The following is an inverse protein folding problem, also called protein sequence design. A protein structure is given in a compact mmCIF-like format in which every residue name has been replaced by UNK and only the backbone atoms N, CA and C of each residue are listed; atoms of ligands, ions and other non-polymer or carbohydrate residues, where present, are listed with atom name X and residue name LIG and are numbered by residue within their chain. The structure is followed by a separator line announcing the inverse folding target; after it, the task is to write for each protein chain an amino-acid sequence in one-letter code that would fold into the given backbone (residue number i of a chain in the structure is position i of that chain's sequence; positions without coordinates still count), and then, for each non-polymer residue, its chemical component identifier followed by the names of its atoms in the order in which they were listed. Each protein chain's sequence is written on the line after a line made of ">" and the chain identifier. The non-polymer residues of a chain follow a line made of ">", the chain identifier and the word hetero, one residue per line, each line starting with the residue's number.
data_IF_810122285430
#
_entry.id   IF_810122285430
#
_cell.length_a   1.000
_cell.length_b   1.000
_cell.length_c   1.000
_cell.angle_alpha   90.00
_cell.angle_beta   90.00
_cell.angle_gamma   90.00
#
_symmetry.space_group_name_H-M   'P 1'
#
loop_
_entity.id
_entity.type
_entity.pdbx_description
1 polymer ?
#
# COMPACT_ATOMS: atom_id res chain seq x y z
N UNK A 1 -6.18 -14.37 0.74
CA UNK A 1 -7.15 -13.79 0.27
C UNK A 1 -6.79 -12.95 -1.38
N UNK A 2 -5.77 -12.43 -1.34
CA UNK A 2 -5.23 -11.61 -2.55
C UNK A 2 -5.19 -12.57 -3.51
N UNK A 3 -4.85 -14.24 -3.48
CA UNK A 3 -5.13 -15.53 -4.37
C UNK A 3 -6.26 -15.81 -5.21
N UNK A 4 -7.52 -15.32 -4.65
CA UNK A 4 -8.95 -15.21 -5.35
C UNK A 4 -8.89 -14.19 -5.85
N UNK A 5 -8.34 -13.09 -5.71
CA UNK A 5 -8.50 -11.92 -7.35
C UNK A 5 -7.20 -12.16 -7.99
N UNK A 6 -7.70 -12.12 -9.42
CA UNK A 6 -6.29 -11.99 -10.24
C UNK A 6 -5.82 -10.97 -10.15
N UNK A 7 -5.60 -9.62 -9.34
CA UNK A 7 -4.75 -8.36 -10.54
C UNK A 7 -4.12 -8.21 -8.81
N UNK A 8 -4.45 -9.19 -7.68
CA UNK A 8 -3.91 -9.00 -6.18
C UNK A 8 -3.29 -10.39 -6.05
N UNK A 9 -2.83 -11.26 -7.46
CA UNK A 9 -2.44 -12.60 -6.97
C UNK A 9 -0.69 -12.50 -6.77
N UNK A 10 -0.15 -11.74 -6.50
CA UNK A 10 1.30 -11.41 -6.40
C UNK A 10 1.52 -10.12 -4.94
N UNK A 11 -0.16 -9.63 -4.45
CA UNK A 11 0.26 -8.28 -3.74
C UNK A 11 1.08 -8.54 -2.19
N UNK A 12 1.34 -7.51 -1.99
CA UNK A 12 2.45 -7.84 -0.47
C UNK A 12 1.45 -6.76 0.19
N UNK A 13 1.11 -7.21 1.74
CA UNK A 13 1.10 -6.15 2.39
C UNK A 13 2.20 -6.01 3.60
N UNK A 14 2.80 -4.46 3.81
CA UNK A 14 3.59 -4.67 4.67
C UNK A 14 3.48 -4.29 5.86
N UNK A 15 3.61 -5.03 7.22
CA UNK A 15 3.68 -4.18 8.40
C UNK A 15 5.10 -3.98 9.06
N UNK A 16 4.51 -3.04 9.76
CA UNK A 16 5.78 -2.50 10.83
C UNK A 16 6.16 -3.13 11.98
N UNK A 17 7.54 -3.22 12.37
CA UNK A 17 7.40 -4.13 13.87
C UNK A 17 8.10 -3.08 14.94
N UNK A 18 7.64 -3.05 15.85
CA UNK A 18 8.49 -2.21 16.88
C UNK A 18 9.25 -2.95 17.59
N UNK A 19 10.18 -2.56 18.16
CA UNK A 19 11.46 -2.92 19.18
C UNK A 19 11.37 -4.17 19.61
N UNK A 20 10.67 -4.56 19.97
CA UNK A 20 9.63 -5.84 20.40
C UNK A 20 9.26 -7.04 19.82
N UNK A 21 9.77 -6.45 18.31
CA UNK A 21 8.92 -7.26 17.30
C UNK A 21 7.65 -7.52 17.01
N UNK A 22 6.68 -6.66 17.55
CA UNK A 22 5.12 -7.09 17.51
C UNK A 22 4.49 -5.67 16.79
N UNK A 23 3.96 -6.18 15.96
CA UNK A 23 2.56 -5.14 15.23
C UNK A 23 2.06 -3.70 15.55
N UNK A 24 2.29 -4.01 17.24
CA UNK A 24 1.12 -3.31 17.43
C UNK A 24 1.45 -2.98 19.07
N UNK A 25 1.13 -2.21 19.81
CA UNK A 25 1.13 -2.33 21.38
C UNK A 25 -0.08 -1.76 21.98
N UNK A 26 -0.38 -3.46 23.19
CA UNK A 26 -1.25 -3.78 23.95
C UNK A 26 -2.46 -4.93 23.25
N UNK A 27 -3.04 -5.24 23.60
CA UNK A 27 -4.17 -6.57 22.86
C UNK A 27 -5.56 -5.91 22.50
N UNK A 28 -5.57 -6.32 21.01
CA UNK A 28 -6.30 -5.72 19.89
C UNK A 28 -6.05 -4.09 20.59
N UNK A 29 -5.59 -3.34 20.62
CA UNK A 29 -5.45 -2.06 20.21
C UNK A 29 -6.36 -1.26 18.92
N UNK A 30 -7.52 -0.30 18.99
CA UNK A 30 -8.15 0.28 18.29
C UNK A 30 -7.88 1.64 18.37
N UNK A 31 -6.59 1.94 18.85
CA UNK A 31 -5.93 2.88 18.70
C UNK A 31 -4.52 2.86 17.54
N UNK A 32 -4.77 3.60 16.29
CA UNK A 32 -3.97 3.66 15.24
C UNK A 32 -2.19 3.72 15.40
N UNK A 33 -2.08 4.93 16.51
CA UNK A 33 -0.87 4.90 16.82
C UNK A 33 -0.05 4.10 17.52
N UNK A 34 -0.72 2.91 18.07
CA UNK A 34 -0.19 1.57 18.81
C UNK A 34 0.12 0.64 17.58
N UNK A 35 0.45 1.04 16.51
CA UNK A 35 0.76 0.50 15.39
C UNK A 35 2.14 0.77 15.03
N UNK A 36 3.06 -0.09 15.07
CA UNK A 36 3.98 0.49 14.43
C UNK A 36 4.34 1.08 13.25
N UNK A 37 3.64 0.83 11.82
CA UNK A 37 3.63 1.12 10.57
C UNK A 37 2.74 2.27 10.26
N UNK A 38 1.76 2.39 11.29
CA UNK A 38 0.73 3.81 10.91
C UNK A 38 1.45 4.83 10.68
N UNK A 39 1.36 6.01 10.22
CA UNK A 39 2.42 7.18 9.75
C UNK A 39 3.65 6.79 9.21
N UNK A 40 4.24 5.62 8.96
CA UNK A 40 5.40 5.47 8.20
C UNK A 40 5.43 6.04 6.59
N UNK A 41 6.51 6.23 6.00
CA UNK A 41 6.63 7.19 4.99
C UNK A 41 6.61 5.97 4.08
N UNK A 42 5.64 6.37 3.00
CA UNK A 42 5.47 5.53 1.97
C UNK A 42 6.62 6.55 0.46
N UNK A 43 7.17 5.83 -0.11
CA UNK A 43 7.93 6.00 -1.31
C UNK A 43 7.89 5.23 -2.39
N UNK A 44 8.03 6.12 -3.47
CA UNK A 44 8.40 5.77 -4.94
C UNK A 44 8.78 4.61 -4.79
N UNK A 45 8.57 3.06 -5.82
CA UNK A 45 8.81 1.78 -5.82
C UNK A 45 9.83 2.06 -7.07
N UNK A 46 9.52 2.98 -8.09
CA UNK A 46 9.77 3.39 -9.20
C UNK A 46 10.26 4.98 -9.60
N UNK A 47 11.22 4.87 -10.44
CA UNK A 47 10.39 6.51 -11.42
C UNK A 47 9.24 6.27 -12.77
N UNK A 48 8.31 7.23 -12.72
CA UNK A 48 7.77 7.18 -13.28
C UNK A 48 6.18 8.30 -13.34
N UNK A 49 5.37 7.89 -13.55
CA UNK A 49 4.51 9.09 -13.49
C UNK A 49 2.81 8.58 -13.03
N UNK A 50 2.38 9.46 -11.85
CA UNK A 50 1.41 9.16 -11.06
C UNK A 50 -0.15 9.76 -11.93
N UNK A 51 -0.56 8.15 -12.28
CA UNK A 51 -1.51 8.03 -13.27
C UNK A 51 -2.90 7.98 -12.26
N UNK A 52 -2.91 7.71 -10.80
CA UNK A 52 -4.23 8.10 -10.67
C UNK A 52 -3.73 8.36 -8.88
N UNK A 53 -4.43 9.31 -7.85
CA UNK A 53 -4.83 9.56 -6.39
C UNK A 53 -6.18 9.73 -5.91
N UNK A 54 -6.22 8.65 -5.32
CA UNK A 54 -7.54 8.96 -4.47
C UNK A 54 -6.95 9.64 -2.70
N UNK A 55 -7.64 10.52 -2.29
CA UNK A 55 -7.45 10.77 -0.61
C UNK A 55 -8.14 11.42 -0.28
N UNK A 56 -8.56 11.73 0.93
CA UNK A 56 -9.95 12.18 1.83
C UNK A 56 -10.69 11.11 2.64
N UNK A 57 -10.59 10.09 2.16
CA UNK A 57 -11.07 8.76 3.13
C UNK A 57 -10.50 8.74 4.57
N UNK A 58 -11.30 8.81 5.35
CA UNK A 58 -11.05 8.62 6.84
C UNK A 58 -10.27 7.56 7.27
N UNK A 59 -9.72 7.35 8.18
CA UNK A 59 -8.56 5.78 8.36
C UNK A 59 -9.73 5.59 9.84
N UNK A 60 -9.85 4.07 9.30
CA UNK A 60 -10.48 3.45 9.92
C UNK A 60 -10.20 3.21 11.23
N UNK A 61 -10.67 2.66 12.46
CA UNK A 61 -10.52 2.08 14.07
C UNK A 61 -10.46 0.73 13.72
N UNK A 62 -9.43 0.15 13.83
CA UNK A 62 -9.72 -1.16 13.62
C UNK A 62 -10.30 -1.70 15.10
N UNK A 63 -10.42 -3.12 14.24
CA UNK A 63 -10.98 -3.75 13.19
C UNK A 63 -12.34 -3.35 12.04
N UNK A 64 -12.31 -2.02 12.24
CA UNK A 64 -13.56 -1.72 11.40
C UNK A 64 -12.98 -1.56 9.95
N UNK A 65 -13.32 -1.94 9.06
CA UNK A 65 -13.23 -2.24 7.47
C UNK A 65 -13.87 -1.04 6.43
N UNK A 66 -13.97 -0.59 5.57
CA UNK A 66 -15.08 0.06 4.51
C UNK A 66 -14.60 -0.90 2.84
N UNK A 67 -15.67 -1.71 2.96
CA UNK A 67 -15.27 -2.70 1.45
C UNK A 67 -16.24 -1.95 0.49
N UNK A 68 -16.29 -0.61 0.46
CA UNK A 68 -17.34 0.21 -0.40
C UNK A 68 -15.85 0.99 -1.40
N UNK A 69 -14.79 0.98 -0.74
CA UNK A 69 -13.50 1.63 -1.02
C UNK A 69 -12.76 0.85 -0.69
N UNK A 70 -12.06 -0.85 -1.14
CA UNK A 70 -11.17 -1.41 -1.49
C UNK A 70 -10.28 -0.63 -0.59
N UNK A 71 -9.26 -0.19 -1.66
CA UNK A 71 -8.08 0.72 -1.47
C UNK A 71 -8.00 2.15 -0.28
N UNK A 72 -8.94 2.42 0.05
CA UNK A 72 -8.79 3.34 0.58
C UNK A 72 -8.21 4.57 -0.15
N UNK A 73 -7.90 5.17 0.61
CA UNK A 73 -6.87 6.51 0.25
C UNK A 73 -5.58 5.30 -0.51
N UNK A 74 -5.21 6.11 -2.12
CA UNK A 74 -4.47 5.31 -2.57
C UNK A 74 -3.51 6.18 -3.66
N UNK A 75 -3.01 5.54 -4.78
CA UNK A 75 -1.85 6.01 -5.05
C UNK A 75 -1.73 4.99 -6.11
N UNK A 76 -1.43 5.32 -7.67
CA UNK A 76 -1.26 4.59 -8.62
C UNK A 76 0.33 5.40 -9.71
N UNK A 77 1.56 4.71 -9.51
CA UNK A 77 2.73 5.06 -10.22
C UNK A 77 2.64 4.18 -11.89
N UNK A 78 2.62 4.56 -13.12
CA UNK A 78 2.90 3.82 -14.31
C UNK A 78 4.37 4.08 -14.28
N UNK A 79 5.20 3.08 -14.23
CA UNK A 79 6.50 2.95 -14.72
C UNK A 79 6.89 1.81 -15.52
N UNK A 80 7.81 1.94 -16.21
CA UNK A 80 8.40 0.89 -16.90
C UNK A 80 7.02 -0.54 -17.32
N UNK A 81 5.97 -0.21 -18.14
CA UNK A 81 5.21 -1.02 -18.69
C UNK A 81 4.26 -1.48 -17.40
N UNK A 82 4.16 -1.24 -16.39
CA UNK A 82 3.70 -1.66 -15.25
C UNK A 82 2.54 -0.26 -14.51
N UNK A 83 1.65 -0.66 -14.20
CA UNK A 83 1.01 -0.02 -12.81
C UNK A 83 1.04 -0.32 -11.32
N UNK A 84 1.31 0.40 -10.91
CA UNK A 84 2.15 0.01 -9.32
C UNK A 84 0.71 0.67 -8.43
N UNK A 85 -0.14 -0.24 -7.57
CA UNK A 85 -0.71 0.55 -6.50
C UNK A 85 -0.35 0.60 -5.41
N UNK A 86 -0.39 0.98 -4.63
CA UNK A 86 0.23 1.81 -3.19
C UNK A 86 -1.06 2.39 -2.11
N UNK A 87 -1.65 1.56 -1.53
CA UNK A 87 -3.04 1.65 -1.15
C UNK A 87 -2.91 1.66 0.51
N UNK A 88 -4.19 2.03 0.86
CA UNK A 88 -4.55 2.06 2.44
C UNK A 88 -3.49 3.14 3.39
N UNK A 89 -3.11 4.06 2.44
CA UNK A 89 -2.78 5.50 2.73
C UNK A 89 -3.30 6.21 3.94
N UNK A 90 -2.84 7.51 4.93
CA UNK A 90 -2.99 8.04 6.14
C UNK A 90 -4.01 9.17 4.77
N UNK A 91 -5.07 9.13 5.94
CA UNK A 91 -5.97 10.83 5.16
C UNK A 91 -5.05 11.97 5.10
N UNK A 92 -5.54 12.37 3.84
CA UNK A 92 -4.73 13.79 3.99
C UNK A 92 -2.56 13.80 3.43
N UNK A 93 -2.48 12.58 3.12
CA UNK A 93 -0.88 12.20 3.16
C UNK A 93 -0.47 12.13 2.30
N UNK A 94 -1.46 11.94 1.20
CA UNK A 94 -0.93 12.12 -0.25
C UNK A 94 0.18 13.30 -1.08
N UNK A 95 1.21 13.33 -0.88
CA UNK A 95 1.99 14.24 -1.75
C UNK A 95 2.32 14.62 -2.99
N UNK A 96 1.60 13.99 -3.53
CA UNK A 96 1.85 14.34 -5.42
C UNK A 96 0.47 14.44 -6.07
N UNK A 97 0.36 15.03 -7.05
CA UNK A 97 -1.14 14.92 -7.99
C UNK A 97 -1.05 13.98 -9.02
N UNK A 98 -1.66 13.76 -10.11
CA UNK A 98 -2.49 12.78 -11.40
C UNK A 98 -1.32 13.67 -11.85
N UNK A 99 -0.70 13.32 -12.81
CA UNK A 99 0.58 13.66 -13.84
C UNK A 99 1.47 14.02 -13.21
N UNK A 100 1.85 14.09 -12.00
CA UNK A 100 3.30 14.14 -11.37
C UNK A 100 4.26 12.96 -11.89
N UNK A 101 5.34 13.74 -12.29
CA UNK A 101 6.81 12.74 -12.62
C UNK A 101 7.24 12.60 -11.29
N UNK A 102 7.36 11.32 -10.82
CA UNK A 102 8.42 10.76 -9.61
C UNK A 102 9.52 10.11 -9.55
N UNK A 103 10.41 10.43 -8.79
CA UNK A 103 11.53 9.61 -8.80
C UNK A 103 11.51 8.43 -7.86
N UNK A 104 12.20 7.07 -8.09
CA UNK A 104 12.21 6.26 -6.86
C UNK A 104 12.65 6.92 -5.44
N UNK A 105 12.25 6.23 -4.56
CA UNK A 105 12.67 6.98 -2.94
C UNK A 105 11.95 8.18 -2.88
N UNK A 106 11.15 8.88 -3.72
CA UNK A 106 10.34 10.11 -3.82
C UNK A 106 9.41 9.65 -2.66
N UNK A 107 8.82 10.62 -1.66
CA UNK A 107 8.04 10.73 -0.71
C UNK A 107 6.72 10.72 -1.43
N UNK A 108 6.08 10.02 -1.28
CA UNK A 108 4.54 9.83 -1.94
C UNK A 108 3.69 9.88 -0.53
N UNK A 109 3.37 9.96 0.38
CA UNK A 109 3.02 10.01 1.91
C UNK A 109 2.79 9.12 2.94
N UNK A 110 2.09 8.56 4.08
CA UNK A 110 2.31 7.83 4.73
C UNK A 110 1.66 6.69 4.97
N UNK A 111 1.50 5.66 5.86
CA UNK A 111 0.93 4.32 6.08
C UNK A 111 -0.55 4.77 6.64
N UNK A 112 -1.76 4.52 6.20
CA UNK A 112 -3.03 4.57 7.15
C UNK A 112 -3.64 3.20 7.53
N UNK A 113 -5.45 3.33 7.25
CA UNK A 113 -5.70 2.22 7.63
C UNK A 113 -7.08 2.55 6.74
N UNK A 114 -7.30 3.24 6.09
CA UNK A 114 -8.60 3.65 5.03
C UNK A 114 -8.62 2.45 3.95
N UNK A 115 -10.03 2.60 3.69
CA UNK A 115 -10.38 1.24 2.89
C UNK A 115 -10.76 0.02 3.74
N UNK A 116 -10.24 -0.75 2.84
CA UNK A 116 -10.94 -2.74 3.18
C UNK A 116 -10.16 -2.77 4.08
N UNK A 117 -9.48 -2.72 5.17
CA UNK A 117 -8.61 -3.21 6.17
C UNK A 117 -8.96 -2.93 7.50
N UNK A 118 -8.30 -3.68 8.22
CA UNK A 118 -8.40 -4.52 9.92
C UNK A 118 -7.50 -4.00 10.47
N UNK A 119 -6.55 -3.89 9.71
CA UNK A 119 -5.18 -2.75 10.84
C UNK A 119 -4.24 -2.04 9.78
N UNK A 120 -3.66 -1.39 10.35
CA UNK A 120 -2.76 -0.47 9.33
C UNK A 120 -1.47 -1.22 8.81
N UNK A 121 -1.70 -1.22 7.49
CA UNK A 121 -0.73 -1.62 6.67
C UNK A 121 -0.30 -0.64 5.25
N UNK A 122 0.83 -1.44 4.25
CA UNK A 122 0.50 -1.04 3.18
C UNK A 122 0.48 -2.28 1.68
N UNK A 123 -0.44 -1.89 1.98
CA UNK A 123 -0.59 -2.85 0.28
C UNK A 123 -0.30 -1.91 -0.51
N UNK A 124 0.88 -3.49 -1.88
CA UNK A 124 1.33 -2.94 -2.54
C UNK A 124 1.09 -3.93 -3.81
N UNK A 125 0.59 -3.91 -4.89
CA UNK A 125 0.73 -4.38 -6.50
C UNK A 125 1.05 -4.14 -7.40
N UNK A 126 1.17 -4.98 -8.74
CA UNK A 126 1.48 -4.23 -9.94
C UNK A 126 0.81 -5.11 -10.88
N UNK A 127 0.05 -4.42 -11.87
CA UNK A 127 -0.49 -5.20 -13.17
C UNK A 127 0.45 -4.68 -14.36
N UNK A 128 0.43 -5.56 -15.51
CA UNK A 128 0.86 -4.97 -16.90
C UNK A 128 -0.37 -4.26 -17.25
N UNK A 129 0.67 -2.94 -17.83
CA UNK A 129 -0.20 -1.53 -18.04
C UNK A 129 -1.07 -2.36 -19.37
N UNK A 130 -2.12 -1.55 -19.99
CA UNK A 130 -2.60 -2.18 -21.12
C UNK A 130 -3.73 -2.66 -21.03
N UNK A 131 -3.27 -3.78 -19.65
CA UNK A 131 -4.34 -5.38 -19.69
C UNK A 131 -5.56 -4.56 -18.98
N UNK A 132 -5.52 -3.88 -18.22
CA UNK A 132 -6.84 -3.29 -17.15
C UNK A 132 -6.59 -1.87 -16.46
N UNK A 133 -7.31 -1.59 -15.47
CA UNK A 133 -6.75 -0.91 -14.69
C UNK A 133 -5.79 -1.93 -13.19
N UNK A 134 -5.35 -0.94 -12.14
CA UNK A 134 -4.91 -1.95 -11.32
C UNK A 134 -6.05 -2.92 -10.55
N UNK A 135 -7.12 -2.81 -10.33
CA UNK A 135 -8.10 -3.74 -10.23
C UNK A 135 -8.79 -4.98 -10.69
N UNK A 136 -8.20 -4.84 -12.38
CA UNK A 136 -8.80 -5.31 -13.21
C UNK A 136 -7.53 -6.14 -14.06
N UNK A 137 -6.26 -5.78 -14.10
CA UNK A 137 -5.37 -6.06 -15.26
C UNK A 137 -4.81 -7.29 -14.73
N UNK A 138 -3.91 -7.51 -15.56
CA UNK A 138 -2.50 -9.01 -15.16
C UNK A 138 -1.51 -8.53 -14.42
N UNK A 139 -1.98 -9.19 -12.79
CA UNK A 139 -0.96 -9.32 -11.90
C UNK A 139 0.48 -9.81 -12.22
N UNK A 140 1.58 -9.16 -12.11
CA UNK A 140 2.67 -9.57 -11.82
C UNK A 140 3.57 -9.17 -10.66
N UNK A 141 4.70 -10.26 -10.80
CA UNK A 141 5.29 -10.41 -9.31
C UNK A 141 6.33 -9.10 -9.09
N UNK A 142 6.15 -8.57 -7.92
CA UNK A 142 7.09 -7.45 -7.68
C UNK A 142 8.33 -8.18 -6.36
N UNK A 143 9.31 -7.59 -7.70
CA UNK A 143 10.95 -8.23 -5.99
C UNK A 143 11.51 -6.85 -5.38
N UNK A 144 11.53 -7.17 -4.17
CA UNK A 144 12.01 -6.11 -3.29
C UNK A 144 13.93 -6.95 -3.05
N UNK A 145 14.48 -6.19 -3.00
CA UNK A 145 16.24 -6.08 -3.18
C UNK A 145 16.66 -7.37 -3.80
N UNK A 146 15.76 -7.88 -5.18
CA UNK A 146 15.89 -8.82 -5.74
C UNK A 146 15.29 -10.01 -5.56
N UNK A 147 14.23 -10.12 -4.39
CA UNK A 147 14.13 -11.07 -3.72
C UNK A 147 12.27 -11.33 -4.05
N UNK A 148 11.55 -12.34 -4.21
CA UNK A 148 10.29 -12.60 -4.21
C UNK A 148 9.75 -12.39 -2.45
N UNK A 149 8.78 -11.44 -2.08
CA UNK A 149 8.24 -11.76 -0.53
C UNK A 149 7.50 -12.80 -0.38
N UNK A 150 8.03 -13.63 0.44
CA UNK A 150 7.30 -14.52 1.09
C UNK A 150 6.50 -14.31 1.96
N UNK A 151 5.58 -15.20 2.99
CA UNK A 151 4.62 -14.63 3.80
C UNK A 151 5.92 -14.77 5.30
N UNK A 152 5.74 -13.87 6.07
CA UNK A 152 7.12 -12.78 7.00
C UNK A 152 7.94 -12.96 6.93
N UNK A 153 8.28 -12.82 5.40
CA UNK A 153 9.89 -11.94 5.30
C UNK A 153 10.06 -10.37 5.60
N UNK A 154 11.07 -10.81 6.46
CA UNK A 154 11.72 -9.29 6.79
C UNK A 154 12.49 -8.60 6.00
N UNK A 155 12.18 -7.50 6.10
CA UNK A 155 13.02 -6.40 5.07
C UNK A 155 13.68 -5.89 6.08
N UNK A 156 15.42 -5.49 6.63
CA UNK A 156 15.59 -4.36 7.00
C UNK A 156 15.44 -3.11 6.33
N UNK A 157 15.40 -2.13 7.52
CA UNK A 157 15.34 -0.42 6.97
C UNK A 157 16.77 0.07 6.28
#
# INVERSE_FOLDING_TARGET
>A
YHQAHAPQAYAVDFVGLNAAGVRASGVHPQELGSYAIFGARVVAPCSGEVVEVADGLPDLTPPQADTENPAGNHLVVACNGLLVLLAHLRKGSVAVETGEAVRVGQALGAVGNSGNTTEPHLHIHAVLEGTGSVLTGEAVPILFDGRHPVRNAVFAR
#
